data_IF_227886469488
#
_entry.id   IF_227886469488
#
_cell.length_a   1.000
_cell.length_b   1.000
_cell.length_c   1.000
_cell.angle_alpha   90.00
_cell.angle_beta   90.00
_cell.angle_gamma   90.00
#
_symmetry.space_group_name_H-M   'P 1'
#
loop_
_entity.id
_entity.type
_entity.pdbx_description
1 polymer ?
#
# COMPACT_ATOMS: atom_id res chain seq x y z
N UNK A 1 -17.40 -21.05 -9.63
CA UNK A 1 -18.73 -19.49 -8.87
C UNK A 1 -16.77 -18.61 -8.47
N UNK A 2 -16.70 -17.78 -9.41
CA UNK A 2 -15.22 -17.51 -8.70
C UNK A 2 -15.88 -16.10 -8.49
N UNK A 3 -16.16 -16.02 -7.09
CA UNK A 3 -16.07 -14.67 -6.12
C UNK A 3 -15.21 -13.40 -6.48
N UNK A 4 -15.55 -12.40 -7.21
CA UNK A 4 -15.04 -11.11 -7.71
C UNK A 4 -15.07 -10.41 -6.61
N UNK A 5 -13.66 -10.53 -5.74
CA UNK A 5 -13.25 -9.29 -5.02
C UNK A 5 -12.94 -8.05 -5.58
N UNK A 6 -13.94 -7.05 -5.57
CA UNK A 6 -13.75 -5.65 -5.02
C UNK A 6 -12.95 -5.37 -4.18
N UNK A 7 -11.38 -4.31 -4.49
CA UNK A 7 -11.27 -3.51 -3.86
C UNK A 7 -11.25 -1.99 -4.21
N UNK A 8 -12.06 -0.68 -3.63
CA UNK A 8 -12.39 0.43 -4.04
C UNK A 8 -11.16 1.18 -3.33
N UNK A 9 -10.09 1.12 -4.17
CA UNK A 9 -9.01 2.49 -3.66
C UNK A 9 -9.40 3.65 -4.45
N UNK A 10 -9.96 4.70 -3.65
CA UNK A 10 -9.46 5.52 -3.90
C UNK A 10 -8.25 5.91 -4.96
N UNK A 11 -8.30 6.53 -5.88
CA UNK A 11 -7.24 6.97 -6.57
C UNK A 11 -6.45 8.09 -6.12
N UNK A 12 -7.42 8.85 -5.38
CA UNK A 12 -6.81 10.19 -4.60
C UNK A 12 -5.86 9.41 -3.53
N UNK A 13 -4.63 9.79 -3.28
CA UNK A 13 -3.52 9.89 -2.22
C UNK A 13 -4.19 10.61 -1.12
N UNK A 14 -4.15 10.24 -0.37
CA UNK A 14 -4.86 11.54 0.86
C UNK A 14 -3.33 12.28 1.05
N UNK A 15 -4.36 13.49 1.39
CA UNK A 15 -2.80 14.57 1.40
C UNK A 15 -1.46 14.36 2.54
N UNK A 16 -1.50 13.27 3.70
CA UNK A 16 -0.65 13.01 4.79
C UNK A 16 -1.17 11.93 4.70
N UNK A 17 0.29 11.38 4.24
CA UNK A 17 1.25 10.28 4.79
C UNK A 17 1.80 10.13 6.43
N UNK A 18 1.73 9.24 7.13
CA UNK A 18 2.42 9.20 8.49
C UNK A 18 3.50 8.95 8.21
N UNK A 19 4.90 9.29 9.19
CA UNK A 19 6.00 8.60 9.27
C UNK A 19 6.18 7.06 9.13
N UNK A 20 6.40 6.38 8.09
CA UNK A 20 6.70 4.83 8.10
C UNK A 20 7.26 4.33 9.18
N UNK A 21 7.70 4.84 10.07
CA UNK A 21 8.87 4.12 11.01
C UNK A 21 10.29 4.08 10.76
N UNK A 22 11.22 4.48 11.75
CA UNK A 22 12.47 5.02 11.34
C UNK A 22 13.11 3.44 11.19
N UNK A 23 13.78 3.30 9.81
CA UNK A 23 14.02 2.28 9.51
C UNK A 23 13.77 0.86 9.13
N UNK A 24 11.66 0.79 8.31
CA UNK A 24 11.38 0.07 8.02
C UNK A 24 12.13 0.15 6.38
N UNK A 25 12.28 -1.36 6.01
CA UNK A 25 12.70 -1.58 4.72
C UNK A 25 12.03 -3.14 4.09
N UNK A 26 11.33 -2.83 3.03
CA UNK A 26 10.51 -3.69 2.58
C UNK A 26 11.30 -4.37 1.35
N UNK A 27 11.53 -5.76 1.35
CA UNK A 27 11.90 -6.52 -0.19
C UNK A 27 10.45 -7.01 -0.65
N UNK A 28 10.59 -6.78 -1.90
CA UNK A 28 9.52 -7.26 -2.52
C UNK A 28 10.02 -8.96 -3.54
N UNK A 29 8.65 -9.08 -3.82
CA UNK A 29 9.20 -10.80 -4.60
C UNK A 29 9.97 -10.69 -5.47
N UNK A 30 10.33 -9.57 -6.20
CA UNK A 30 11.20 -9.59 -7.29
C UNK A 30 13.23 -9.40 -6.72
N UNK A 31 13.18 -9.23 -5.34
CA UNK A 31 13.93 -8.92 -4.53
C UNK A 31 14.15 -7.93 -4.54
N UNK A 32 13.58 -6.78 -5.31
CA UNK A 32 14.23 -5.27 -5.13
C UNK A 32 13.85 -4.79 -3.60
N UNK A 33 14.88 -3.59 -3.28
CA UNK A 33 14.59 -3.29 -1.93
C UNK A 33 13.99 -1.65 -2.10
N UNK A 34 13.25 -1.68 -1.32
CA UNK A 34 12.38 -0.31 -1.37
C UNK A 34 11.80 0.14 0.23
N UNK A 35 11.75 1.62 -0.03
CA UNK A 35 11.62 2.76 1.12
C UNK A 35 10.45 3.18 1.14
N UNK A 36 9.68 3.02 2.08
CA UNK A 36 8.21 3.31 1.55
C UNK A 36 8.43 4.77 2.32
N UNK A 37 7.62 5.94 1.29
CA UNK A 37 7.33 7.33 1.34
C UNK A 37 6.26 7.24 2.59
N UNK A 38 5.46 6.54 3.22
CA UNK A 38 4.92 6.64 4.90
C UNK A 38 3.68 5.56 4.44
N UNK A 39 3.41 5.89 5.70
CA UNK A 39 2.60 4.97 6.36
C UNK A 39 0.46 5.63 5.69
N UNK A 40 0.10 5.21 5.49
CA UNK A 40 -1.11 5.33 5.44
C UNK A 40 -2.46 4.82 6.41
N UNK A 41 -3.03 5.36 7.44
CA UNK A 41 -3.28 4.82 8.64
C UNK A 41 -5.11 4.88 8.58
N UNK A 42 -5.75 4.12 9.36
CA UNK A 42 -7.14 3.65 9.45
C UNK A 42 -7.72 3.79 8.25
N UNK A 43 -7.72 3.24 7.30
CA UNK A 43 -8.49 2.60 5.67
C UNK A 43 -8.80 1.96 6.57
N UNK A 44 -10.58 2.14 6.10
CA UNK A 44 -11.26 1.49 5.86
C UNK A 44 -11.36 0.51 4.14
N UNK A 45 -11.23 -0.68 4.46
CA UNK A 45 -11.06 -2.20 3.31
C UNK A 45 -12.60 -2.38 3.29
N UNK A 46 -13.45 -2.38 2.10
CA UNK A 46 -14.37 -3.25 2.16
C UNK A 46 -14.04 -4.34 1.70
N UNK A 47 -14.01 -5.99 1.96
CA UNK A 47 -14.37 -7.18 1.50
C UNK A 47 -15.62 -7.90 1.57
N UNK A 48 -16.39 -7.84 0.69
CA UNK A 48 -17.38 -8.43 0.45
C UNK A 48 -18.35 -7.79 1.12
N UNK A 49 -19.36 -8.53 2.12
CA UNK A 49 -20.05 -7.41 3.17
C UNK A 49 -19.22 -7.02 4.61
N UNK A 50 -17.67 -7.75 4.70
CA UNK A 50 -17.26 -6.73 6.11
C UNK A 50 -16.33 -5.57 5.68
N UNK A 51 -15.99 -4.92 6.45
CA UNK A 51 -15.68 -3.63 6.55
C UNK A 51 -14.16 -4.01 7.73
N UNK A 52 -13.55 -3.62 7.32
CA UNK A 52 -11.79 -3.96 8.20
C UNK A 52 -10.56 -2.53 8.36
N UNK A 53 -10.37 -2.18 8.95
CA UNK A 53 -9.78 -1.12 9.61
C UNK A 53 -8.10 -1.52 9.40
N UNK A 54 -7.52 -1.29 7.93
CA UNK A 54 -6.03 -1.62 8.24
C UNK A 54 -5.14 -0.47 7.63
N UNK A 55 -3.98 -0.68 8.15
CA UNK A 55 -2.76 0.28 7.89
C UNK A 55 -2.12 -0.46 6.83
N UNK A 56 -1.71 0.93 5.71
CA UNK A 56 -0.57 0.27 4.73
C UNK A 56 0.01 1.65 4.51
N UNK A 57 1.52 0.40 4.40
CA UNK A 57 2.35 0.82 3.63
C UNK A 57 2.82 1.50 2.34
N UNK A 58 2.76 3.11 1.49
CA UNK A 58 2.91 3.68 0.66
C UNK A 58 4.25 3.50 0.06
N UNK A 59 4.63 2.94 -1.56
CA UNK A 59 5.52 3.00 -1.85
C UNK A 59 5.12 3.86 -3.23
N UNK A 60 6.15 4.59 -3.74
CA UNK A 60 6.61 5.41 -4.90
C UNK A 60 7.27 4.48 -5.71
N UNK A 61 6.53 3.67 -6.74
CA UNK A 61 6.92 2.57 -7.73
C UNK A 61 6.64 3.61 -8.99
N UNK A 62 8.28 4.22 -8.53
CA UNK A 62 8.26 4.96 -10.40
C UNK A 62 8.75 4.08 -11.38
N UNK A 63 7.64 4.27 -12.23
CA UNK A 63 7.53 3.29 -13.63
C UNK A 63 8.41 3.01 -14.40
N UNK A 64 8.97 1.46 -14.07
CA UNK A 64 10.02 0.73 -15.26
C UNK A 64 11.42 1.60 -15.12
N UNK A 65 12.03 1.38 -13.97
CA UNK A 65 13.52 1.92 -14.29
C UNK A 65 14.25 1.45 -13.07
N UNK A 66 14.40 -0.24 -13.57
CA UNK A 66 15.58 -1.09 -12.75
C UNK A 66 16.27 0.10 -12.02
N UNK A 67 16.28 -0.75 -10.23
CA UNK A 67 17.73 0.09 -9.97
C UNK A 67 17.75 -1.90 -8.80
N UNK A 68 18.69 -2.58 -10.06
CA UNK A 68 19.70 -3.25 -9.63
C UNK A 68 20.37 -3.36 -8.50
#
# INVERSE_FOLDING_TARGET
MGENVSTILQSKLPPKLKDPGMGVVLQLADRSIVYPEGVLEDVLVQVNELVIPADFYVLDMMGDTLLI
#
